data_IF_928293492159
#
_entry.id   IF_928293492159
#
_cell.length_a   1.000
_cell.length_b   1.000
_cell.length_c   1.000
_cell.angle_alpha   90.00
_cell.angle_beta   90.00
_cell.angle_gamma   90.00
#
_symmetry.space_group_name_H-M   'P 1'
#
loop_
_entity.id
_entity.type
_entity.pdbx_description
1 polymer ?
#
# COMPACT_ATOMS: atom_id res chain seq x y z
N UNK A 1 4.64 -25.29 -18.08
CA UNK A 1 4.52 -24.62 -18.77
C UNK A 1 4.28 -23.29 -19.05
N UNK A 2 4.73 -22.30 -19.36
CA UNK A 2 5.25 -21.00 -19.25
C UNK A 2 4.01 -20.28 -18.38
N UNK A 3 3.39 -20.03 -17.30
CA UNK A 3 2.23 -19.53 -16.91
C UNK A 3 2.65 -17.62 -17.00
N UNK A 4 1.55 -17.16 -18.19
CA UNK A 4 1.80 -15.69 -18.30
C UNK A 4 1.76 -14.77 -17.16
N UNK A 5 2.31 -15.28 -15.94
CA UNK A 5 3.04 -13.90 -15.08
C UNK A 5 2.88 -12.37 -15.87
N UNK A 6 2.23 -11.78 -15.21
CA UNK A 6 2.88 -10.46 -15.80
C UNK A 6 4.42 -9.87 -15.37
N UNK A 7 4.49 -8.59 -15.73
CA UNK A 7 5.49 -7.81 -15.40
C UNK A 7 5.81 -7.24 -14.44
N UNK A 8 4.46 -6.28 -13.47
CA UNK A 8 4.27 -5.75 -12.85
C UNK A 8 3.15 -6.26 -12.29
N UNK A 9 2.83 -7.29 -11.55
CA UNK A 9 2.17 -8.01 -10.69
C UNK A 9 1.26 -7.54 -9.40
N UNK A 10 0.62 -7.91 -9.52
CA UNK A 10 -0.38 -6.86 -8.46
C UNK A 10 0.01 -7.70 -7.20
N UNK A 11 -0.84 -7.86 -5.27
CA UNK A 11 -0.20 -8.88 -4.56
C UNK A 11 -0.29 -10.05 -4.75
N UNK A 12 -1.32 -10.23 -4.97
CA UNK A 12 -2.10 -11.57 -5.79
C UNK A 12 -1.00 -12.08 -6.17
N UNK A 13 -0.86 -11.86 -7.67
CA UNK A 13 -0.25 -12.89 -8.57
C UNK A 13 1.03 -12.72 -7.94
N UNK A 14 1.62 -11.27 -7.40
CA UNK A 14 3.14 -11.83 -6.91
C UNK A 14 3.17 -13.01 -5.80
N UNK A 15 1.97 -13.44 -4.92
CA UNK A 15 2.38 -14.18 -3.88
C UNK A 15 2.18 -15.78 -4.48
N UNK A 16 1.12 -15.79 -5.80
CA UNK A 16 1.09 -17.03 -6.77
C UNK A 16 2.79 -17.45 -7.76
N UNK A 17 3.29 -16.43 -7.82
CA UNK A 17 4.60 -16.50 -8.39
C UNK A 17 5.74 -17.10 -7.49
N UNK A 18 5.98 -16.29 -6.21
CA UNK A 18 6.28 -17.23 -5.00
C UNK A 18 5.99 -18.84 -4.80
N UNK A 19 5.43 -19.10 -4.88
CA UNK A 19 4.56 -20.28 -4.35
C UNK A 19 5.06 -21.44 -5.85
N UNK A 20 4.74 -20.76 -6.83
CA UNK A 20 4.62 -21.47 -8.23
C UNK A 20 6.39 -21.96 -8.31
N UNK A 21 6.06 -23.91 -8.31
CA UNK A 21 6.97 -24.69 -8.23
C UNK A 21 7.76 -24.56 -6.94
N UNK A 22 8.08 -23.76 -5.99
CA UNK A 22 8.70 -23.69 -4.84
C UNK A 22 8.37 -24.69 -3.80
N UNK A 23 9.75 -25.65 -3.14
CA UNK A 23 9.28 -26.49 -2.26
C UNK A 23 8.92 -25.80 -0.92
N UNK A 24 9.77 -24.76 -0.55
CA UNK A 24 8.99 -23.97 0.38
C UNK A 24 7.22 -24.17 0.71
N UNK A 25 6.59 -23.62 -0.13
CA UNK A 25 5.25 -23.91 0.26
C UNK A 25 4.60 -24.98 0.16
N UNK A 26 5.03 -26.44 -0.68
CA UNK A 26 4.67 -27.49 -0.69
C UNK A 26 5.90 -28.62 -0.60
N UNK A 27 5.52 -29.90 -0.83
CA UNK A 27 6.26 -31.05 -0.73
C UNK A 27 5.76 -31.94 -1.63
N UNK A 28 5.45 -32.67 -2.55
CA UNK A 28 6.65 -32.13 -4.00
C UNK A 28 5.86 -30.76 -3.78
N UNK A 29 7.19 -29.73 -4.33
CA UNK A 29 6.38 -28.36 -5.26
C UNK A 29 5.50 -28.72 -6.20
N UNK A 30 4.68 -27.35 -6.18
CA UNK A 30 3.05 -27.81 -7.34
C UNK A 30 3.23 -26.33 -8.07
N UNK A 31 3.07 -26.53 -9.15
CA UNK A 31 2.36 -25.68 -10.32
C UNK A 31 1.28 -24.77 -9.90
N UNK A 32 1.10 -23.25 -10.16
CA UNK A 32 0.21 -22.44 -9.98
C UNK A 32 -1.02 -23.20 -10.83
N UNK A 33 -2.48 -23.32 -10.27
CA UNK A 33 -2.71 -23.90 -11.52
C UNK A 33 -3.69 -22.26 -12.59
N UNK A 34 -3.47 -22.44 -13.49
CA UNK A 34 -3.85 -21.21 -15.02
C UNK A 34 -4.94 -20.60 -14.25
N UNK A 35 -6.10 -21.04 -13.95
CA UNK A 35 -7.24 -20.71 -13.21
C UNK A 35 -7.07 -19.78 -12.15
N UNK A 36 -6.30 -20.03 -11.35
CA UNK A 36 -5.63 -19.02 -9.84
C UNK A 36 -5.41 -18.15 -10.10
N UNK A 37 -3.98 -18.43 -11.16
CA UNK A 37 -3.54 -17.24 -11.78
C UNK A 37 -4.33 -15.88 -12.65
N UNK A 38 -5.84 -16.02 -13.48
CA UNK A 38 -6.31 -15.64 -14.07
C UNK A 38 -7.21 -14.99 -12.96
N UNK A 39 -7.67 -15.33 -12.01
CA UNK A 39 -8.67 -15.26 -10.67
C UNK A 39 -7.92 -13.97 -10.30
N UNK A 40 -6.36 -14.40 -9.89
CA UNK A 40 -5.79 -13.47 -9.08
C UNK A 40 -5.39 -12.13 -10.05
N UNK A 41 -5.34 -11.89 -11.08
CA UNK A 41 -4.91 -10.84 -11.66
C UNK A 41 -6.23 -10.21 -11.99
N UNK A 42 -7.26 -11.05 -12.16
CA UNK A 42 -8.67 -10.21 -12.37
C UNK A 42 -8.87 -9.36 -11.20
N UNK A 43 -9.01 -10.04 -9.86
CA UNK A 43 -8.61 -9.33 -8.37
C UNK A 43 -8.01 -7.77 -8.36
N UNK A 44 -6.00 -8.24 -8.65
CA UNK A 44 -5.70 -7.54 -8.63
C UNK A 44 -6.04 -6.23 -9.41
N UNK A 45 -6.43 -6.35 -10.83
CA UNK A 45 -7.08 -4.98 -11.55
C UNK A 45 -7.69 -4.69 -10.95
N UNK A 46 -9.30 -5.41 -10.52
CA UNK A 46 -10.30 -4.79 -10.12
C UNK A 46 -10.31 -3.95 -9.11
N UNK A 47 -9.08 -4.24 -7.79
CA UNK A 47 -8.43 -3.49 -6.98
C UNK A 47 -7.69 -1.95 -7.59
N UNK A 48 -7.22 -2.12 -8.75
CA UNK A 48 -6.65 -1.11 -9.06
C UNK A 48 -7.64 0.10 -9.60
N UNK A 49 -8.21 -0.19 -10.23
CA UNK A 49 -9.27 0.13 -11.11
C UNK A 49 -10.34 1.12 -9.85
N UNK A 50 -10.94 0.83 -8.63
CA UNK A 50 -11.11 1.05 -7.53
C UNK A 50 -10.21 2.26 -6.90
N UNK A 51 -9.06 1.72 -6.75
CA UNK A 51 -7.98 2.91 -6.18
C UNK A 51 -8.11 4.09 -6.71
N UNK A 52 -8.40 4.05 -8.67
CA UNK A 52 -7.86 4.67 -9.55
C UNK A 52 -8.92 6.01 -9.41
N UNK A 53 -10.30 5.22 -8.93
CA UNK A 53 -11.85 5.78 -8.33
C UNK A 53 -11.65 6.75 -7.51
N UNK A 54 -11.39 6.09 -6.11
CA UNK A 54 -11.09 6.82 -4.92
C UNK A 54 -10.25 7.55 -4.52
N UNK A 55 -8.95 7.59 -5.34
CA UNK A 55 -7.89 8.54 -5.60
C UNK A 55 -8.57 9.88 -6.01
N UNK A 56 -9.25 9.68 -6.75
CA UNK A 56 -10.02 10.60 -7.87
C UNK A 56 -10.56 11.53 -6.81
N UNK A 57 -11.87 10.91 -5.95
CA UNK A 57 -12.63 11.14 -4.64
C UNK A 57 -11.94 12.14 -3.78
N UNK A 58 -10.63 11.37 -3.41
CA UNK A 58 -10.03 12.18 -2.64
C UNK A 58 -8.99 13.29 -2.57
N UNK A 59 -8.96 13.82 -3.91
CA UNK A 59 -8.31 14.84 -4.27
C UNK A 59 -9.02 15.35 -4.76
N UNK A 60 -10.26 15.33 -4.45
CA UNK A 60 -11.58 16.37 -4.54
C UNK A 60 -12.02 16.53 -3.09
N UNK A 61 -11.93 15.64 -2.46
CA UNK A 61 -11.94 16.21 -1.29
C UNK A 61 -11.13 17.06 -0.77
N UNK A 62 -9.90 16.95 -0.92
CA UNK A 62 -8.87 17.79 -0.46
C UNK A 62 -8.88 18.82 -1.06
N UNK A 63 -9.65 19.34 -2.22
CA UNK A 63 -9.30 20.45 -3.12
C UNK A 63 -10.78 21.52 -2.51
N UNK A 64 -11.76 21.00 -1.74
CA UNK A 64 -12.97 21.39 -1.87
C UNK A 64 -12.95 21.68 -0.25
N UNK A 65 -12.40 21.13 0.51
CA UNK A 65 -11.66 21.10 2.20
C UNK A 65 -12.03 22.78 2.36
N UNK A 66 -13.07 23.27 3.33
CA UNK A 66 -12.94 24.54 3.98
C UNK A 66 -12.11 25.27 4.36
N UNK A 67 -11.67 26.52 4.77
CA UNK A 67 -10.41 26.76 5.75
C UNK A 67 -10.67 26.69 7.54
N UNK A 68 -12.45 26.69 7.68
CA UNK A 68 -12.57 26.11 8.63
C UNK A 68 -13.10 24.92 9.11
N UNK A 69 -12.90 23.99 7.97
CA UNK A 69 -12.28 22.54 8.56
C UNK A 69 -12.49 21.69 9.78
N UNK A 70 -12.81 21.19 10.43
CA UNK A 70 -12.73 20.68 11.76
C UNK A 70 -11.39 19.36 12.02
N UNK A 71 -10.66 19.52 13.00
CA UNK A 71 -9.59 18.59 12.71
C UNK A 71 -9.97 17.43 12.36
N UNK A 72 -11.31 16.68 13.22
CA UNK A 72 -11.63 15.23 12.72
C UNK A 72 -11.50 15.08 10.88
N UNK A 73 -12.27 15.98 10.37
CA UNK A 73 -12.12 16.28 8.92
C UNK A 73 -10.76 15.80 8.57
N UNK A 74 -10.11 17.14 8.31
CA UNK A 74 -8.46 16.91 8.16
C UNK A 74 -7.75 16.15 8.27
N UNK A 75 -7.93 15.22 9.47
CA UNK A 75 -7.28 14.19 10.53
C UNK A 75 -8.00 12.82 9.52
N UNK A 76 -9.31 12.68 9.24
CA UNK A 76 -9.81 11.86 8.68
C UNK A 76 -9.21 11.83 7.25
N UNK A 77 -9.32 13.00 6.49
CA UNK A 77 -8.61 12.82 5.10
C UNK A 77 -6.98 12.52 4.99
N UNK A 78 -6.22 13.15 5.93
CA UNK A 78 -4.65 12.08 5.96
C UNK A 78 -4.94 10.88 5.86
N UNK A 79 -5.48 10.35 7.18
CA UNK A 79 -5.64 8.52 7.66
C UNK A 79 -5.78 8.10 5.66
N UNK A 80 -7.18 8.68 5.24
CA UNK A 80 -7.38 8.76 4.17
C UNK A 80 -6.34 8.33 2.65
N UNK A 81 -5.58 9.55 3.09
CA UNK A 81 -4.36 9.78 1.46
C UNK A 81 -3.20 8.82 2.26
N UNK A 82 -3.17 8.62 3.29
CA UNK A 82 -2.07 7.64 3.95
C UNK A 82 -2.26 6.19 3.66
N UNK A 83 -3.48 5.35 3.82
CA UNK A 83 -4.52 4.28 3.38
C UNK A 83 -4.04 3.98 2.03
N UNK A 84 -4.20 5.15 1.36
CA UNK A 84 -4.29 5.33 -0.41
C UNK A 84 -2.76 4.67 -0.89
N UNK A 85 -1.78 5.60 0.02
CA UNK A 85 -0.54 5.58 -0.23
C UNK A 85 0.21 3.98 -0.17
N UNK A 86 -0.85 3.20 1.32
CA UNK A 86 -0.23 1.95 0.87
C UNK A 86 -0.72 0.86 0.59
N UNK A 87 -2.21 1.13 -0.26
CA UNK A 87 -2.79 0.48 -1.16
C UNK A 87 -2.05 0.51 -2.44
N UNK A 88 -1.09 1.53 -2.91
CA UNK A 88 -0.74 1.87 -4.14
C UNK A 88 0.40 0.79 -4.60
N UNK A 89 1.38 0.05 -3.09
CA UNK A 89 2.07 -0.65 -3.31
C UNK A 89 1.84 -1.94 -3.60
N UNK A 90 0.75 -2.44 -3.48
CA UNK A 90 0.27 -3.68 -3.48
C UNK A 90 -0.57 -3.88 -4.96
N UNK A 91 -0.64 -2.78 -5.93
CA UNK A 91 -1.54 -3.06 -6.95
C UNK A 91 -0.67 -3.36 -8.11
N UNK A 92 -1.27 -3.66 -9.54
CA UNK A 92 -0.39 -3.84 -10.32
C UNK A 92 0.25 -2.57 -10.91
N UNK A 93 1.23 -2.68 -12.38
CA UNK A 93 1.73 -1.78 -12.66
C UNK A 93 2.56 -0.83 -11.66
N UNK A 94 2.58 1.00 -11.89
CA UNK A 94 3.57 1.61 -11.18
C UNK A 94 3.02 3.06 -11.14
N UNK A 95 2.70 3.29 -9.86
CA UNK A 95 1.87 4.12 -9.68
C UNK A 95 2.60 5.82 -8.88
N UNK A 96 3.77 5.57 -9.17
CA UNK A 96 4.49 6.61 -8.66
C UNK A 96 4.24 8.52 -8.67
N UNK A 97 3.16 8.43 -9.68
CA UNK A 97 3.11 9.61 -9.51
C UNK A 97 1.73 9.96 -8.61
N UNK A 98 0.93 9.03 -8.41
CA UNK A 98 -0.03 8.58 -7.85
C UNK A 98 0.41 8.94 -6.23
N UNK A 99 1.31 8.40 -5.54
CA UNK A 99 2.08 7.96 -4.39
C UNK A 99 2.72 9.58 -3.79
N UNK A 100 3.58 10.41 -5.12
CA UNK A 100 3.86 11.68 -5.36
C UNK A 100 3.02 13.05 -4.76
N UNK A 101 1.80 12.80 -5.40
CA UNK A 101 0.71 13.35 -5.08
C UNK A 101 0.38 13.32 -3.74
N UNK A 102 0.12 12.03 -2.84
CA UNK A 102 -0.46 11.80 -2.20
C UNK A 102 0.29 12.34 -1.08
N UNK A 103 1.67 11.79 -0.98
CA UNK A 103 2.66 12.45 0.16
C UNK A 103 2.90 13.99 -0.18
N UNK A 104 2.58 14.81 -1.47
CA UNK A 104 2.42 16.47 -1.50
C UNK A 104 1.46 16.79 -0.73
N UNK A 105 0.12 15.87 -1.06
CA UNK A 105 -1.30 16.40 -0.08
C UNK A 105 -0.95 15.90 1.43
N UNK A 106 -0.51 15.01 2.06
CA UNK A 106 -0.34 14.53 3.38
C UNK A 106 0.70 15.86 4.09
N UNK A 107 1.73 16.43 3.51
CA UNK A 107 2.47 16.97 3.64
C UNK A 107 2.08 18.64 3.73
N UNK A 108 0.66 18.59 3.00
CA UNK A 108 -0.08 20.07 3.12
C UNK A 108 -0.70 20.13 4.26
N UNK A 109 -1.21 18.78 4.40
CA UNK A 109 -2.72 18.54 5.47
C UNK A 109 -1.64 18.68 6.97
N UNK A 110 -0.26 18.38 6.95
CA UNK A 110 0.50 18.47 8.59
C UNK A 110 1.20 19.62 8.94
N UNK A 111 0.85 20.81 7.37
CA UNK A 111 1.81 21.64 7.94
C UNK A 111 0.80 22.71 8.02
N UNK A 112 -0.84 22.14 7.88
CA UNK A 112 -1.82 23.46 7.85
C UNK A 112 -1.99 22.74 10.18
N UNK A 113 -1.99 21.56 10.21
CA UNK A 113 -2.18 20.95 11.64
C UNK A 113 -1.54 21.66 12.16
N UNK A 114 -0.20 21.43 12.32
CA UNK A 114 1.13 21.99 13.07
C UNK A 114 0.77 23.54 12.70
N UNK A 115 0.55 23.99 12.35
CA UNK A 115 -0.04 26.10 12.63
C UNK A 115 -1.18 25.38 13.44
N UNK A 116 -2.03 24.98 13.31
CA UNK A 116 -3.30 24.93 14.03
C UNK A 116 -3.26 24.81 15.73
N UNK A 117 -2.38 23.69 15.97
CA UNK A 117 -1.19 23.32 17.39
C UNK A 117 -0.47 24.17 17.78
N UNK A 118 -0.71 25.18 17.21
CA UNK A 118 0.18 26.79 17.81
C UNK A 118 1.45 26.70 18.71
N UNK A 119 1.35 26.83 19.84
CA UNK A 119 2.63 27.13 20.84
C UNK A 119 2.76 25.41 22.00
N UNK A 120 1.79 24.47 21.75
CA UNK A 120 1.68 23.66 22.71
C UNK A 120 2.73 22.68 22.46
N UNK A 121 3.26 22.63 23.65
CA UNK A 121 4.99 21.26 23.14
C UNK A 121 4.71 20.47 23.07
N UNK A 122 3.38 20.04 24.13
CA UNK A 122 2.97 18.11 23.89
C UNK A 122 2.55 18.27 22.46
N UNK A 123 1.42 18.59 21.95
CA UNK A 123 1.75 18.72 20.69
C UNK A 123 2.13 18.79 19.87
N UNK A 124 3.34 19.49 19.76
CA UNK A 124 3.89 20.01 18.58
C UNK A 124 5.23 18.46 18.60
N UNK A 125 5.09 17.69 19.65
CA UNK A 125 6.43 16.64 19.65
C UNK A 125 5.37 15.35 19.47
N UNK A 126 4.16 15.44 19.79
CA UNK A 126 3.20 14.08 19.23
C UNK A 126 3.19 14.25 17.51
N UNK A 127 3.06 15.44 17.04
CA UNK A 127 3.25 15.97 15.39
C UNK A 127 4.50 15.79 15.08
N UNK A 128 5.63 15.53 15.40
CA UNK A 128 6.97 15.14 14.96
C UNK A 128 7.69 13.65 15.37
N UNK A 129 6.96 12.92 16.18
CA UNK A 129 7.19 11.75 16.59
C UNK A 129 6.01 11.06 15.34
N UNK A 130 4.88 11.22 15.73
CA UNK A 130 4.01 10.84 13.81
C UNK A 130 4.70 10.57 12.84
N UNK A 131 5.18 12.10 12.57
CA UNK A 131 5.84 12.09 11.02
C UNK A 131 7.30 11.50 11.10
N UNK A 132 7.81 10.99 11.67
CA UNK A 132 9.06 10.22 11.74
C UNK A 132 8.90 8.90 11.32
N UNK A 133 7.32 8.45 12.56
CA UNK A 133 6.83 7.02 12.14
C UNK A 133 6.42 6.69 10.82
N UNK A 134 5.55 7.78 10.20
CA UNK A 134 5.51 7.80 9.03
C UNK A 134 6.33 7.63 7.70
N UNK A 135 7.37 8.43 7.71
CA UNK A 135 8.35 8.76 6.91
C UNK A 135 9.14 7.22 6.93
N UNK A 136 9.32 6.51 8.03
CA UNK A 136 10.18 5.18 8.60
C UNK A 136 8.40 3.98 7.59
N UNK A 137 7.41 4.40 7.97
CA UNK A 137 6.22 3.91 7.40
C UNK A 137 6.22 3.50 5.99
N UNK A 138 6.48 4.66 5.25
CA UNK A 138 6.60 5.23 4.03
C UNK A 138 7.96 3.98 3.38
N UNK A 139 9.24 4.35 3.54
CA UNK A 139 9.92 3.46 3.45
C UNK A 139 10.24 2.36 3.90
N UNK A 140 9.62 1.44 4.14
CA UNK A 140 9.09 0.43 4.61
C UNK A 140 8.40 -0.37 3.43
N UNK A 141 7.49 0.37 3.12
CA UNK A 141 6.41 -0.23 2.06
C UNK A 141 6.87 0.21 0.83
N UNK A 142 8.12 0.86 0.80
CA UNK A 142 8.84 0.52 -0.69
C UNK A 142 9.60 -0.54 -1.27
N UNK A 143 9.11 -1.62 -0.01
CA UNK A 143 9.83 -2.99 -0.10
C UNK A 143 8.76 -3.61 -0.54
N UNK A 144 8.27 -4.47 -1.71
CA UNK A 144 6.80 -5.04 -1.85
C UNK A 144 6.65 -6.35 -1.08
N UNK A 145 7.34 -6.93 -0.86
CA UNK A 145 7.55 -8.14 0.61
C UNK A 145 6.79 -7.74 1.79
N UNK A 146 7.27 -6.51 2.36
CA UNK A 146 6.27 -5.94 3.28
C UNK A 146 5.04 -4.60 3.20
N UNK A 147 4.94 -4.44 1.89
CA UNK A 147 3.67 -3.91 1.71
C UNK A 147 2.66 -4.96 1.48
N UNK A 148 2.87 -6.21 1.17
CA UNK A 148 2.07 -7.41 0.90
C UNK A 148 2.04 -8.23 2.32
N UNK A 149 2.77 -8.27 3.26
CA UNK A 149 2.21 -8.14 4.52
C UNK A 149 1.68 -7.42 4.79
N UNK A 150 1.75 -6.17 5.05
CA UNK A 150 1.18 -5.24 6.02
C UNK A 150 -0.38 -5.27 5.43
N UNK A 151 -0.87 -5.61 4.27
CA UNK A 151 -1.83 -5.22 3.38
C UNK A 151 -3.03 -6.21 4.57
N UNK A 152 -4.09 -5.36 5.16
CA UNK A 152 -5.33 -6.06 5.53
C UNK A 152 -5.97 -7.07 5.28
N UNK A 153 -6.03 -7.06 3.49
CA UNK A 153 -6.26 -8.65 2.49
C UNK A 153 -5.48 -9.12 2.29
N UNK A 154 -3.81 -9.57 3.13
CA UNK A 154 -2.91 -10.24 2.46
C UNK A 154 -2.73 -11.31 2.36
N UNK A 155 -2.55 -11.56 0.94
CA UNK A 155 -3.09 -13.20 0.17
C UNK A 155 -1.76 -14.03 1.01
N UNK A 156 -0.56 -13.70 1.93
CA UNK A 156 -0.31 -14.52 2.43
C UNK A 156 -0.46 -14.60 4.28
N UNK A 157 -0.89 -16.35 4.20
CA UNK A 157 -1.26 -16.91 5.65
C UNK A 157 -0.39 -16.87 6.43
N UNK A 158 -1.02 -17.19 7.58
CA UNK A 158 0.36 -17.26 8.51
C UNK A 158 1.49 -18.37 8.40
N UNK A 159 0.67 -19.62 7.88
CA UNK A 159 1.63 -20.79 7.72
C UNK A 159 2.87 -20.97 6.21
N UNK A 160 2.12 -19.50 5.29
CA UNK A 160 3.09 -19.08 4.10
C UNK A 160 3.67 -18.08 4.58
N UNK A 161 3.95 -17.39 5.61
CA UNK A 161 5.27 -16.53 5.93
C UNK A 161 6.55 -16.86 5.78
N UNK A 162 6.79 -18.06 6.60
CA UNK A 162 8.43 -18.46 6.40
C UNK A 162 8.30 -18.67 5.16
N UNK A 163 7.91 -19.39 4.06
CA UNK A 163 8.49 -20.06 3.10
C UNK A 163 8.30 -18.23 1.78
N UNK A 164 7.17 -17.47 1.99
CA UNK A 164 7.79 -16.57 1.74
C UNK A 164 8.59 -15.65 1.95
N UNK A 165 9.34 -15.31 2.98
CA UNK A 165 9.94 -14.44 3.63
C UNK A 165 11.52 -15.39 2.90
N UNK A 166 11.35 -16.98 3.35
CA UNK A 166 12.72 -17.60 2.77
C UNK A 166 13.10 -17.47 0.81
N UNK A 167 11.90 -17.38 0.48
CA UNK A 167 11.50 -16.80 -0.95
C UNK A 167 12.11 -15.85 -1.68
N UNK A 168 11.89 -14.52 -0.61
CA UNK A 168 11.74 -13.10 -1.24
C UNK A 168 13.58 -12.73 -2.03
N UNK A 169 13.06 -12.28 -2.95
CA UNK A 169 14.66 -11.73 -3.52
C UNK A 169 14.73 -10.26 -3.19
N UNK A 170 16.27 -9.55 -3.75
CA UNK A 170 16.70 -8.36 -3.44
C UNK A 170 15.68 -7.53 -4.58
N UNK A 171 15.42 -8.28 -5.25
CA UNK A 171 14.95 -7.19 -6.94
C UNK A 171 13.30 -8.05 -6.55
N UNK A 172 12.65 -8.22 -5.70
CA UNK A 172 11.37 -8.54 -5.63
C UNK A 172 10.61 -6.89 -5.75
#
# INVERSE_FOLDING_TARGET
MELPFTHKPGRRERHLRRRHENPLFAWPPQEVPPEDLLAAQQADHEEMEAFRTDFRALVQKAVELPPDAGSEIVLGLKEALERHYEQSFGLPETHTEERDAIRKLIALIMKAVKRAAGADPLARQELADEEEAREIHFRLLEQPLVADLLHPESPIGPDQLAPTVLSATLDE
#
